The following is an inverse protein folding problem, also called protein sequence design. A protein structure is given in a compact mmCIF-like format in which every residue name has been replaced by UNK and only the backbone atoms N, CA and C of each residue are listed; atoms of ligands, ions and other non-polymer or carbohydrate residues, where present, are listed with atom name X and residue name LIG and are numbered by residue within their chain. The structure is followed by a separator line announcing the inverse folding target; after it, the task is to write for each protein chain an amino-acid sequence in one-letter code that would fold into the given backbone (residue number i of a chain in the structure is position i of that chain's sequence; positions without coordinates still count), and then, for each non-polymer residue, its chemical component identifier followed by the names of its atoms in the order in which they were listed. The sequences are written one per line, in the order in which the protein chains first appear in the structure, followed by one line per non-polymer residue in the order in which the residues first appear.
data_IF_649921953669
#
_entry.id   IF_649921953669
#
_cell.length_a   1.000
_cell.length_b   1.000
_cell.length_c   1.000
_cell.angle_alpha   90.00
_cell.angle_beta   90.00
_cell.angle_gamma   90.00
#
_symmetry.space_group_name_H-M   'P 1'
#
loop_
_entity.id
_entity.type
_entity.pdbx_description
1 polymer ?
#
# COMPACT_ATOMS: atom_id res chain seq x y z
N UNK A 1 16.32 17.24 -2.88
CA UNK A 1 17.20 16.38 -3.24
C UNK A 1 18.60 17.26 -3.60
N UNK A 2 18.02 17.92 -4.50
CA UNK A 2 19.32 18.93 -5.32
C UNK A 2 20.61 19.55 -4.80
N UNK A 3 19.80 19.78 -3.00
CA UNK A 3 20.44 20.78 -2.45
C UNK A 3 21.28 19.69 -1.44
N UNK A 4 21.41 18.71 -1.53
CA UNK A 4 22.81 17.43 -0.84
C UNK A 4 23.42 16.94 -1.90
N UNK A 5 24.08 17.36 -2.49
CA UNK A 5 25.16 16.56 -3.59
C UNK A 5 25.72 15.84 -2.89
N UNK A 6 26.05 15.94 -1.99
CA UNK A 6 27.48 14.51 -0.89
C UNK A 6 26.51 13.40 -0.74
N UNK A 7 25.16 13.67 -0.71
CA UNK A 7 23.99 12.41 -0.15
C UNK A 7 23.41 11.88 -1.41
N UNK A 8 22.98 12.45 -2.24
CA UNK A 8 22.32 12.76 -3.04
C UNK A 8 22.82 12.46 -4.71
N UNK A 9 23.45 11.83 -5.55
CA UNK A 9 24.06 12.22 -7.11
C UNK A 9 22.01 12.51 -7.80
N UNK A 10 22.51 13.59 -8.88
CA UNK A 10 21.26 13.43 -10.14
C UNK A 10 22.17 12.15 -11.07
N UNK A 11 21.28 11.27 -11.59
CA UNK A 11 22.22 10.46 -12.52
C UNK A 11 21.59 11.09 -13.60
N UNK A 12 19.93 10.91 -13.92
CA UNK A 12 19.78 11.39 -15.42
C UNK A 12 18.52 12.70 -14.98
N UNK A 13 18.62 13.55 -15.92
CA UNK A 13 17.46 14.63 -16.20
C UNK A 13 17.14 14.72 -17.54
N UNK A 14 15.28 14.68 -17.54
CA UNK A 14 15.07 14.60 -18.92
C UNK A 14 15.20 15.73 -19.89
N UNK A 15 14.82 15.94 -20.64
CA UNK A 15 14.58 17.18 -21.42
C UNK A 15 13.71 18.34 -21.12
N UNK A 16 13.74 19.85 -20.87
CA UNK A 16 13.35 20.72 -20.95
C UNK A 16 12.61 20.75 -21.82
N UNK A 17 10.91 20.58 -21.70
CA UNK A 17 10.53 22.04 -22.94
C UNK A 17 9.45 23.10 -22.77
N UNK A 18 10.16 24.05 -23.17
CA UNK A 18 9.61 25.74 -22.80
C UNK A 18 8.33 25.84 -23.34
N UNK A 19 7.88 25.08 -23.75
CA UNK A 19 6.17 25.16 -24.18
C UNK A 19 5.04 24.94 -22.86
N UNK A 20 4.79 25.48 -22.04
CA UNK A 20 3.56 24.58 -21.15
C UNK A 20 4.00 24.56 -20.06
N UNK A 21 2.64 24.08 -18.87
CA UNK A 21 3.19 23.93 -17.95
C UNK A 21 3.59 22.07 -17.22
N UNK A 22 4.85 22.08 -17.72
CA UNK A 22 5.74 20.72 -18.03
C UNK A 22 6.56 20.18 -17.15
N UNK A 23 6.36 19.47 -16.23
CA UNK A 23 7.42 18.77 -15.37
C UNK A 23 8.72 18.28 -15.98
N UNK A 24 9.97 18.37 -15.51
CA UNK A 24 11.14 17.59 -15.96
C UNK A 24 11.65 16.48 -15.44
N UNK A 25 11.73 15.07 -15.86
CA UNK A 25 11.82 14.14 -14.79
C UNK A 25 13.44 14.14 -14.34
N UNK A 26 13.06 13.40 -13.25
CA UNK A 26 14.81 13.91 -12.16
C UNK A 26 14.43 12.16 -12.22
N UNK A 27 15.94 11.42 -12.20
CA UNK A 27 16.51 10.21 -11.67
C UNK A 27 17.69 10.38 -10.57
N UNK A 28 17.78 10.11 -9.44
CA UNK A 28 18.24 10.43 -8.09
C UNK A 28 19.12 8.94 -7.56
N UNK A 29 20.11 9.06 -7.19
CA UNK A 29 21.00 8.36 -6.51
C UNK A 29 21.79 8.15 -5.56
N UNK A 30 21.39 7.38 -4.29
CA UNK A 30 21.75 7.56 -2.94
C UNK A 30 22.48 5.57 -2.13
N UNK A 31 22.94 6.01 -1.34
CA UNK A 31 23.36 4.61 -0.93
C UNK A 31 22.51 4.53 0.32
N UNK A 32 22.06 2.70 0.28
CA UNK A 32 21.07 2.27 1.26
C UNK A 32 21.35 2.82 2.84
N UNK A 33 22.62 3.06 3.10
CA UNK A 33 23.21 3.76 4.22
C UNK A 33 22.62 4.88 4.34
N UNK A 34 22.83 5.85 3.29
CA UNK A 34 22.13 7.64 3.69
C UNK A 34 20.90 7.35 3.65
N UNK A 35 20.08 6.47 3.13
CA UNK A 35 18.40 6.33 3.53
C UNK A 35 18.15 6.24 4.47
N UNK A 36 18.86 5.25 5.11
CA UNK A 36 18.74 4.23 6.63
C UNK A 36 19.13 5.55 7.50
N UNK A 37 20.12 6.41 7.66
CA UNK A 37 20.47 7.58 8.62
C UNK A 37 19.37 8.78 8.40
N UNK A 38 18.90 9.17 7.05
CA UNK A 38 18.68 10.34 6.67
C UNK A 38 16.78 10.32 6.08
N UNK A 39 16.68 10.97 7.46
CA UNK A 39 14.76 10.55 7.42
C UNK A 39 14.13 11.44 5.79
N UNK A 40 14.99 12.95 5.71
CA UNK A 40 14.24 13.45 4.48
C UNK A 40 14.22 12.80 3.27
N UNK A 41 15.34 11.72 3.18
CA UNK A 41 15.09 10.61 1.64
C UNK A 41 13.96 10.10 1.48
N UNK A 42 13.09 9.47 2.21
CA UNK A 42 11.96 9.05 2.56
C UNK A 42 10.47 9.97 2.44
N UNK A 43 10.90 10.90 2.37
CA UNK A 43 9.64 12.50 2.11
C UNK A 43 8.99 12.12 0.83
N UNK A 44 7.90 12.78 0.67
CA UNK A 44 7.17 12.39 -0.72
C UNK A 44 7.49 13.59 -1.31
N UNK A 45 8.03 13.67 -2.81
CA UNK A 45 8.36 14.58 -3.41
C UNK A 45 7.96 14.68 -4.37
N UNK A 46 6.68 15.46 -4.86
CA UNK A 46 5.79 15.34 -5.57
C UNK A 46 5.96 15.88 -7.00
N UNK A 47 6.10 15.33 -8.24
CA UNK A 47 6.42 15.55 -9.40
C UNK A 47 7.27 14.31 -10.16
N UNK A 48 7.80 14.53 -11.33
CA UNK A 48 8.23 13.28 -12.32
C UNK A 48 9.85 13.20 -11.74
N UNK A 49 10.04 12.45 -10.43
CA UNK A 49 11.56 12.18 -10.09
C UNK A 49 11.61 10.70 -9.40
N UNK A 50 12.11 10.13 -9.27
CA UNK A 50 12.55 9.13 -8.09
C UNK A 50 13.79 8.59 -8.18
N UNK A 51 14.13 8.52 -7.24
CA UNK A 51 15.30 7.56 -5.61
C UNK A 51 15.63 6.42 -6.04
N UNK A 52 17.08 6.34 -6.56
CA UNK A 52 17.21 5.04 -6.47
C UNK A 52 18.14 4.64 -5.47
N UNK A 53 18.01 3.73 -4.73
CA UNK A 53 18.77 3.10 -3.39
C UNK A 53 19.86 1.90 -3.99
N UNK A 54 21.23 2.15 -3.40
CA UNK A 54 21.85 0.99 -3.89
C UNK A 54 22.45 0.74 -2.78
N UNK A 55 22.20 -0.64 -1.98
CA UNK A 55 22.35 -1.58 -1.15
C UNK A 55 23.45 -2.60 -1.62
N UNK A 56 24.80 -2.54 -0.71
CA UNK A 56 26.07 -2.74 -1.16
C UNK A 56 25.81 -4.54 -0.68
N UNK A 57 25.12 -4.98 0.04
CA UNK A 57 24.95 -6.37 1.09
C UNK A 57 23.18 -6.61 0.90
N UNK A 58 23.29 -7.91 1.10
CA UNK A 58 21.52 -8.25 1.75
C UNK A 58 20.85 -7.43 3.04
N UNK A 59 22.02 -7.58 3.71
CA UNK A 59 21.85 -6.92 5.10
C UNK A 59 21.74 -5.57 5.37
N UNK A 60 22.11 -4.94 4.53
CA UNK A 60 21.34 -3.35 4.14
C UNK A 60 20.47 -3.21 3.46
N UNK A 61 19.98 -4.41 2.46
CA UNK A 61 18.55 -4.03 1.98
C UNK A 61 17.51 -4.31 2.77
N UNK A 62 17.78 -5.30 3.55
CA UNK A 62 16.46 -5.33 4.48
C UNK A 62 16.72 -4.47 5.74
N UNK A 63 17.79 -4.04 5.75
CA UNK A 63 17.69 -2.79 6.96
C UNK A 63 17.08 -1.67 6.66
N UNK A 64 17.43 -1.07 5.32
CA UNK A 64 16.57 0.05 4.34
C UNK A 64 15.02 -0.92 3.80
N UNK A 65 14.60 -1.85 4.18
CA UNK A 65 13.06 -1.87 3.88
C UNK A 65 12.30 -1.92 5.56
N UNK A 66 13.19 -2.18 6.72
CA UNK A 66 12.70 -2.71 7.99
C UNK A 66 12.49 -0.62 7.77
N UNK A 67 13.47 -0.06 7.49
CA UNK A 67 13.65 2.02 7.98
C UNK A 67 12.22 2.41 7.42
N UNK A 68 11.86 1.86 6.08
CA UNK A 68 11.06 2.40 5.31
C UNK A 68 9.22 2.20 6.48
N UNK A 69 8.47 3.49 5.98
CA UNK A 69 7.43 4.00 6.52
C UNK A 69 6.31 2.86 5.98
N UNK A 70 5.27 3.53 6.37
CA UNK A 70 3.77 2.68 4.94
C UNK A 70 3.63 2.85 3.81
N UNK A 71 3.61 2.01 2.94
CA UNK A 71 3.20 3.02 1.68
C UNK A 71 2.21 2.14 0.99
N UNK A 72 1.66 2.52 0.12
CA UNK A 72 0.46 2.22 -0.70
C UNK A 72 0.82 0.54 -1.53
N UNK A 73 2.13 0.41 -2.33
CA UNK A 73 2.66 -0.23 -3.04
C UNK A 73 3.96 -0.95 -2.85
N UNK A 74 4.27 -1.89 -3.00
CA UNK A 74 5.54 -2.12 -3.46
C UNK A 74 6.00 -3.47 -4.65
N UNK A 75 6.36 -3.10 -5.67
CA UNK A 75 7.19 -4.25 -6.61
C UNK A 75 8.48 -4.67 -6.56
N UNK A 76 8.39 -6.02 -6.48
CA UNK A 76 9.83 -6.91 -6.25
C UNK A 76 10.00 -6.86 -7.99
N UNK A 77 10.80 -6.75 -8.86
CA UNK A 77 11.22 -7.37 -9.99
C UNK A 77 12.45 -8.27 -9.75
N UNK A 78 12.05 -9.74 -9.60
CA UNK A 78 12.84 -10.20 -9.28
C UNK A 78 12.41 -12.17 -9.82
N UNK A 79 13.63 -12.72 -10.41
CA UNK A 79 13.13 -14.06 -10.49
C UNK A 79 12.48 -15.05 -9.12
N UNK A 80 11.68 -16.16 -9.76
CA UNK A 80 11.61 -17.10 -8.61
C UNK A 80 12.33 -17.57 -7.94
N UNK A 81 13.70 -17.50 -8.48
CA UNK A 81 14.94 -18.20 -7.03
C UNK A 81 15.08 -16.92 -6.62
N UNK A 82 15.19 -15.87 -6.61
CA UNK A 82 15.53 -14.93 -5.87
C UNK A 82 14.38 -14.55 -4.92
N UNK A 83 13.14 -14.74 -5.40
CA UNK A 83 11.62 -14.67 -4.61
C UNK A 83 11.71 -15.60 -3.85
N UNK A 84 12.23 -16.98 -4.04
CA UNK A 84 12.62 -18.30 -2.79
C UNK A 84 13.49 -17.80 -2.19
N UNK A 85 14.71 -17.01 -2.19
CA UNK A 85 16.27 -16.41 -1.49
C UNK A 85 16.12 -15.44 -0.72
N UNK A 86 14.93 -14.56 -0.76
CA UNK A 86 14.43 -13.54 0.03
C UNK A 86 12.91 -13.47 0.80
N UNK A 87 12.39 -14.24 0.74
CA UNK A 87 11.30 -14.58 1.85
C UNK A 87 11.28 -13.74 2.70
N UNK A 88 12.16 -13.38 3.75
CA UNK A 88 12.36 -12.40 4.75
C UNK A 88 12.40 -11.08 4.23
N UNK A 89 12.91 -10.45 3.13
CA UNK A 89 12.52 -9.36 2.49
C UNK A 89 10.91 -9.28 2.06
N UNK A 90 10.56 -10.20 1.65
CA UNK A 90 8.90 -10.54 1.41
C UNK A 90 8.03 -9.91 2.71
N UNK A 91 8.33 -10.79 3.59
CA UNK A 91 7.78 -10.49 4.91
C UNK A 91 8.26 -9.45 5.84
N UNK A 92 8.75 -8.78 5.49
CA UNK A 92 9.22 -7.14 6.01
C UNK A 92 8.04 -6.13 4.68
N UNK A 93 8.02 -6.31 3.30
CA UNK A 93 7.37 -5.56 2.94
C UNK A 93 5.65 -5.75 2.99
N UNK A 94 5.49 -7.27 3.65
CA UNK A 94 3.76 -7.34 3.80
C UNK A 94 3.44 -6.66 4.82
N UNK A 95 4.83 -5.97 5.97
CA UNK A 95 4.43 -5.29 6.59
C UNK A 95 4.46 -3.58 6.51
N UNK A 96 4.71 -2.95 5.37
CA UNK A 96 5.03 -1.79 4.76
C UNK A 96 3.67 -1.84 3.86
N UNK A 97 3.59 -2.49 3.02
CA UNK A 97 2.38 -2.36 1.88
C UNK A 97 1.11 -2.40 2.01
N UNK A 98 0.12 -1.69 0.88
CA UNK A 98 -1.09 -2.52 1.23
C UNK A 98 -1.55 -3.31 0.06
N UNK A 99 -0.48 -3.11 -0.96
CA UNK A 99 -0.27 -4.54 -2.20
C UNK A 99 1.19 -4.35 -2.58
N UNK A 100 1.54 -5.45 -2.25
CA UNK A 100 2.68 -6.21 -3.20
C UNK A 100 2.82 -6.88 -4.21
N UNK A 101 3.40 -6.50 -5.51
CA UNK A 101 3.12 -7.07 -6.75
C UNK A 101 4.62 -6.97 -7.22
N UNK A 102 4.66 -8.60 -8.16
CA UNK A 102 5.66 -9.05 -8.74
C UNK A 102 5.82 -9.09 -10.01
N UNK A 103 6.69 -8.31 -10.13
CA UNK A 103 7.53 -8.26 -12.04
C UNK A 103 6.30 -7.43 -12.51
N UNK A 104 5.55 -6.48 -11.78
CA UNK A 104 4.31 -5.49 -12.52
C UNK A 104 4.65 -3.95 -12.30
N UNK A 105 4.27 -2.84 -12.43
CA UNK A 105 4.40 -2.25 -12.52
C UNK A 105 2.83 -1.62 -11.75
N UNK A 106 2.69 -0.64 -10.47
CA UNK A 106 1.56 -0.58 -9.55
C UNK A 106 0.66 0.74 -10.50
N UNK A 107 -0.06 0.51 -11.84
CA UNK A 107 -0.47 1.84 -12.26
C UNK A 107 -1.51 1.55 -12.25
N UNK A 108 -2.12 0.62 -12.48
CA UNK A 108 -3.42 0.43 -12.27
C UNK A 108 -4.01 -0.40 -11.02
N UNK A 109 -5.46 0.08 -10.62
CA UNK A 109 -6.09 -1.29 -9.49
C UNK A 109 -7.66 -1.35 -10.50
N UNK A 110 -7.51 -2.89 -10.36
CA UNK A 110 -8.76 -3.54 -10.82
C UNK A 110 -9.97 -3.28 -9.96
N UNK A 111 -11.31 -3.46 -10.22
CA UNK A 111 -12.30 -3.50 -9.26
C UNK A 111 -12.69 -4.90 -8.76
N UNK A 112 -12.01 -5.49 -7.85
CA UNK A 112 -12.13 -6.77 -7.21
C UNK A 112 -12.75 -7.31 -5.78
N UNK A 113 -12.59 -8.74 -5.51
CA UNK A 113 -13.11 -8.85 -4.26
C UNK A 113 -11.83 -9.00 -3.55
N UNK A 114 -10.99 -9.08 -3.96
CA UNK A 114 -9.20 -9.26 -3.26
C UNK A 114 -8.33 -8.05 -3.29
N UNK A 115 -9.26 -6.90 -3.98
CA UNK A 115 -8.38 -5.78 -4.15
C UNK A 115 -8.28 -4.88 -2.85
N UNK A 116 -6.87 -4.28 -2.55
CA UNK A 116 -6.65 -3.26 -1.70
C UNK A 116 -5.42 -2.16 -2.27
N UNK A 117 -6.52 -1.03 -2.30
CA UNK A 117 -5.66 0.11 -2.28
C UNK A 117 -5.72 0.91 -1.31
N UNK A 118 -4.76 0.66 -0.32
CA UNK A 118 -4.93 1.21 1.00
C UNK A 118 -3.34 1.41 1.22
N UNK A 119 -3.16 0.42 2.88
CA UNK A 119 -1.86 0.56 3.34
C UNK A 119 -1.66 1.11 4.99
N UNK A 120 -1.04 0.23 5.63
CA UNK A 120 0.00 0.82 6.82
C UNK A 120 0.20 2.79 7.23
N UNK A 121 -0.32 2.92 8.24
CA UNK A 121 0.16 4.32 8.21
C UNK A 121 1.71 5.08 7.62
N UNK A 122 2.05 6.12 6.97
CA UNK A 122 1.70 7.01 6.80
C UNK A 122 0.90 6.65 5.30
N UNK A 123 0.57 5.75 4.51
CA UNK A 123 0.09 5.65 3.60
C UNK A 123 -1.49 5.91 3.55
N UNK A 124 -2.18 5.49 4.46
CA UNK A 124 -3.53 5.86 4.57
C UNK A 124 -3.59 6.15 6.23
N UNK A 125 -5.01 7.04 6.31
CA UNK A 125 -4.81 7.08 7.51
C UNK A 125 -6.06 5.88 8.59
N UNK A 126 -6.37 5.16 8.13
CA UNK A 126 -7.19 4.00 8.44
C UNK A 126 -6.61 2.57 7.74
N UNK A 127 -5.56 2.22 7.92
CA UNK A 127 -5.03 0.77 7.62
C UNK A 127 -6.13 -0.33 7.26
N UNK A 128 -7.18 -0.10 8.40
CA UNK A 128 -8.21 -1.26 8.04
C UNK A 128 -9.10 -1.03 6.68
N UNK A 129 -9.24 -0.47 6.10
CA UNK A 129 -9.93 0.15 4.80
C UNK A 129 -9.23 -0.09 3.63
N UNK A 130 -9.73 -0.24 2.36
CA UNK A 130 -9.12 -0.06 1.10
C UNK A 130 -10.37 0.94 0.77
N UNK A 131 -9.77 1.95 -0.55
CA UNK A 131 -10.48 3.18 -1.35
C UNK A 131 -11.28 2.67 -2.40
N UNK A 132 -10.57 1.74 -2.85
CA UNK A 132 -11.20 0.66 -4.10
C UNK A 132 -11.46 -0.64 -3.94
N UNK A 133 -12.25 -1.59 -4.73
CA UNK A 133 -12.70 -2.55 -4.61
C UNK A 133 -14.11 -2.98 -3.62
N UNK A 134 -14.43 -4.36 -3.83
CA UNK A 134 -15.47 -4.27 -2.96
C UNK A 134 -15.52 -3.90 -2.03
N UNK A 135 -14.49 -4.49 -0.49
CA UNK A 135 -14.63 -4.04 0.38
C UNK A 135 -14.65 -2.20 0.85
N UNK A 136 -14.76 -2.04 -0.33
CA UNK A 136 -14.65 -0.39 0.23
C UNK A 136 -15.32 0.97 0.47
N UNK A 137 -16.55 0.00 0.01
CA UNK A 137 -17.94 0.55 0.41
C UNK A 137 -17.95 0.21 2.29
N UNK A 138 -17.31 -0.47 3.01
CA UNK A 138 -17.34 -0.82 4.88
C UNK A 138 -16.58 0.76 4.99
N UNK A 139 -15.80 1.55 4.21
CA UNK A 139 -15.53 2.93 4.72
C UNK A 139 -16.61 3.74 5.50
N UNK A 140 -17.83 3.80 4.51
CA UNK A 140 -19.06 4.77 4.61
C UNK A 140 -20.20 3.98 5.24
N UNK A 141 -19.78 2.56 6.06
CA UNK A 141 -20.80 2.15 7.12
C UNK A 141 -20.21 1.94 8.35
N UNK A 142 -21.09 1.94 9.28
CA UNK A 142 -21.10 1.71 10.15
C UNK A 142 -21.77 0.15 11.08
N UNK A 143 -21.32 -0.52 11.88
CA UNK A 143 -22.49 -1.33 12.93
C UNK A 143 -23.08 -0.75 13.39
N UNK A 144 -24.36 -1.62 13.84
CA UNK A 144 -25.57 -1.23 14.73
C UNK A 144 -25.79 -2.28 15.74
N UNK A 145 -25.52 -1.75 16.78
CA UNK A 145 -26.41 -3.04 17.59
C UNK A 145 -27.35 -2.69 17.76
N UNK A 146 -28.63 -4.27 17.83
CA UNK A 146 -30.07 -4.08 18.66
C UNK A 146 -29.76 -4.96 19.83
N UNK A 147 -30.30 -4.27 20.80
CA UNK A 147 -30.19 -5.13 22.15
C UNK A 147 -31.56 -5.34 22.62
N UNK A 148 -32.53 -6.22 23.15
CA UNK A 148 -33.61 -6.42 23.55
C UNK A 148 -34.61 -5.63 22.54
N UNK A 149 -34.67 -5.46 21.25
CA UNK A 149 -35.28 -4.83 20.47
C UNK A 149 -36.79 -5.82 19.83
N UNK A 150 -37.67 -5.20 19.62
CA UNK A 150 -38.74 -5.95 19.38
C UNK A 150 -38.43 -7.03 18.37
N UNK A 151 -39.03 -8.23 17.82
CA UNK A 151 -39.07 -8.73 16.91
C UNK A 151 -39.70 -7.89 15.14
N UNK A 152 -40.55 -7.06 15.85
CA UNK A 152 -41.88 -6.54 14.77
C UNK A 152 -41.28 -5.51 14.05
N UNK A 153 -40.25 -5.05 14.55
CA UNK A 153 -39.63 -3.72 14.05
C UNK A 153 -37.96 -4.00 13.78
N UNK A 154 -37.61 -4.99 13.94
CA UNK A 154 -36.04 -5.57 13.01
C UNK A 154 -36.60 -5.18 12.10
N UNK A 155 -35.20 -4.84 11.15
CA UNK A 155 -34.80 -5.13 10.01
C UNK A 155 -34.95 -6.41 9.38
N UNK A 156 -35.59 -6.60 7.88
CA UNK A 156 -36.21 -7.84 7.48
C UNK A 156 -34.55 -8.74 7.76
N UNK A 157 -33.15 -8.37 7.35
CA UNK A 157 -32.14 -8.61 7.63
C UNK A 157 -31.79 -9.81 8.90
N UNK A 158 -32.52 -8.67 9.74
CA UNK A 158 -32.61 -9.17 11.02
C UNK A 158 -33.15 -10.22 11.66
N UNK A 159 -34.57 -10.65 11.16
CA UNK A 159 -35.81 -11.39 11.58
C UNK A 159 -35.71 -12.64 11.55
N UNK A 160 -35.99 -13.31 12.98
CA UNK A 160 -35.20 -14.41 12.81
C UNK A 160 -35.49 -15.74 11.97
N UNK A 161 -36.93 -15.47 11.76
CA UNK A 161 -37.63 -16.17 10.34
C UNK A 161 -37.14 -16.24 8.49
N UNK A 162 -35.68 -15.18 8.55
CA UNK A 162 -34.95 -15.12 7.28
C UNK A 162 -36.06 -14.51 6.36
N UNK A 163 -36.87 -13.70 6.22
CA UNK A 163 -37.92 -13.39 5.28
C UNK A 163 -37.21 -13.41 3.50
N UNK A 164 -36.01 -12.90 4.11
CA UNK A 164 -34.46 -12.48 2.32
C UNK A 164 -34.40 -13.72 2.02
N UNK A 165 -34.35 -14.81 2.67
CA UNK A 165 -33.41 -15.80 2.44
C UNK A 165 -32.32 -15.87 2.37
N UNK A 166 -31.47 -14.51 2.56
CA UNK A 166 -30.21 -14.30 2.90
C UNK A 166 -28.76 -15.29 3.42
N UNK A 167 -27.89 -15.24 2.74
CA UNK A 167 -26.91 -16.05 4.08
C UNK A 167 -26.81 -15.01 4.89
N UNK A 168 -26.28 -15.10 6.80
CA UNK A 168 -26.31 -14.61 7.67
C UNK A 168 -25.12 -15.13 8.50
N UNK A 169 -24.81 -14.87 9.60
CA UNK A 169 -24.08 -15.30 10.85
C UNK A 169 -24.72 -15.32 11.90
N UNK A 170 -24.76 -16.62 12.66
CA UNK A 170 -26.50 -16.72 13.26
C UNK A 170 -26.01 -17.68 14.35
N UNK A 171 -26.06 -16.92 15.85
CA UNK A 171 -24.89 -17.51 16.30
C UNK A 171 -23.25 -17.88 16.44
N UNK A 172 -22.56 -17.31 15.95
CA UNK A 172 -21.34 -17.87 14.89
C UNK A 172 -21.28 -19.16 13.89
N UNK A 173 -22.53 -18.94 13.44
CA UNK A 173 -22.64 -20.10 12.15
C UNK A 173 -23.31 -19.25 10.96
N UNK A 174 -22.95 -19.52 9.68
CA UNK A 174 -23.44 -19.42 8.76
C UNK A 174 -24.77 -20.31 8.04
N UNK A 175 -25.69 -19.40 8.45
CA UNK A 175 -27.09 -19.87 7.51
C UNK A 175 -27.66 -18.87 6.67
N UNK A 176 -28.41 -19.79 6.17
CA UNK A 176 -29.67 -19.12 5.14
C UNK A 176 -30.77 -19.17 5.30
#
# INVERSE_FOLDING_TARGET
MSNNPDIVKLVAKGKENPEGYKGVAHLFETKAKNFIEKAFLEEENFGPSTLSIIADSREVLLAAARKMKGHLTATLFATENDLANYTDLIEILEQKVGRLIINEFPTGVEVCHAMVHGGPFPATSNSRSTSVGTSAMLRFTRPVCYQNFPETLLPDELKTNNPLGIMRLFNGEYKK
#
